data_IF_107458474164
#
_entry.id   IF_107458474164
#
_cell.length_a   1.000
_cell.length_b   1.000
_cell.length_c   1.000
_cell.angle_alpha   90.00
_cell.angle_beta   90.00
_cell.angle_gamma   90.00
#
_symmetry.space_group_name_H-M   'P 1'
#
loop_
_entity.id
_entity.type
_entity.pdbx_description
1 polymer ?
#
# COMPACT_ATOMS: atom_id res chain seq x y z
N UNK A 1 -3.55 -15.41 -13.53
CA UNK A 1 -3.45 -16.62 -12.29
C UNK A 1 -4.68 -17.23 -12.68
N UNK A 2 -5.04 -18.84 -12.31
CA UNK A 2 -6.09 -18.99 -12.03
C UNK A 2 -6.61 -19.31 -10.93
N UNK A 3 -7.75 -18.51 -10.58
CA UNK A 3 -8.96 -18.26 -9.62
C UNK A 3 -8.89 -19.38 -8.57
N UNK A 4 -8.59 -19.02 -7.51
CA UNK A 4 -8.54 -20.34 -6.36
C UNK A 4 -10.42 -20.60 -5.93
N UNK A 5 -10.37 -21.70 -5.10
CA UNK A 5 -11.43 -22.14 -5.05
C UNK A 5 -11.53 -21.34 -3.49
N UNK A 6 -12.65 -21.42 -2.80
CA UNK A 6 -13.79 -20.56 -1.79
C UNK A 6 -12.53 -21.21 -0.56
N UNK A 7 -12.76 -22.50 -0.73
CA UNK A 7 -11.80 -23.59 0.46
C UNK A 7 -10.11 -23.08 0.48
N UNK A 8 -9.84 -23.22 -1.07
CA UNK A 8 -8.41 -22.75 -1.53
C UNK A 8 -8.25 -21.06 -0.71
N UNK A 9 -8.98 -20.63 -1.40
CA UNK A 9 -9.29 -19.11 -0.81
C UNK A 9 -8.78 -18.76 0.79
N UNK A 10 -9.61 -19.34 1.52
CA UNK A 10 -9.86 -19.47 2.89
C UNK A 10 -8.49 -19.98 3.25
N UNK A 11 -7.97 -21.22 3.21
CA UNK A 11 -6.30 -21.50 3.07
C UNK A 11 -5.29 -20.55 3.41
N UNK A 12 -5.04 -20.15 2.20
CA UNK A 12 -4.44 -18.92 1.55
C UNK A 12 -4.52 -17.83 2.59
N UNK A 13 -5.91 -17.26 2.77
CA UNK A 13 -5.53 -15.87 3.58
C UNK A 13 -5.49 -16.65 4.74
N UNK A 14 -5.74 -17.88 6.00
CA UNK A 14 -4.70 -18.40 6.57
C UNK A 14 -3.62 -18.06 6.94
N UNK A 15 -2.38 -19.25 6.15
CA UNK A 15 -1.29 -18.88 5.72
C UNK A 15 -0.74 -17.22 5.62
N UNK A 16 -1.71 -16.52 4.83
CA UNK A 16 -1.23 -15.46 4.59
C UNK A 16 -0.83 -14.42 6.23
N UNK A 17 -2.22 -14.25 6.66
CA UNK A 17 -2.69 -13.96 8.13
C UNK A 17 -1.56 -14.71 9.58
N UNK A 18 -1.46 -15.94 9.09
CA UNK A 18 -0.47 -16.71 10.39
C UNK A 18 0.79 -15.71 9.90
N UNK A 19 1.46 -16.17 8.84
CA UNK A 19 2.51 -15.37 8.36
C UNK A 19 3.05 -13.78 8.80
N UNK A 20 1.74 -13.45 8.92
CA UNK A 20 2.08 -11.53 9.00
C UNK A 20 1.90 -11.51 10.39
N UNK A 21 0.97 -12.09 11.23
CA UNK A 21 1.26 -12.71 13.11
C UNK A 21 2.49 -13.35 13.48
N UNK A 22 3.10 -13.90 13.11
CA UNK A 22 4.07 -15.30 13.53
C UNK A 22 5.44 -14.74 12.95
N UNK A 23 5.94 -14.06 11.85
CA UNK A 23 6.73 -13.99 11.18
C UNK A 23 7.32 -15.10 10.28
N UNK A 24 6.82 -16.07 10.23
CA UNK A 24 7.11 -17.34 9.75
C UNK A 24 5.43 -18.10 9.24
N UNK A 25 6.16 -19.08 8.63
CA UNK A 25 4.13 -19.81 7.91
C UNK A 25 3.98 -20.61 8.79
N UNK A 26 2.54 -21.30 8.69
CA UNK A 26 1.95 -22.08 9.14
C UNK A 26 2.68 -23.59 8.96
N UNK A 27 2.90 -24.90 9.44
CA UNK A 27 3.01 -26.12 9.60
C UNK A 27 1.34 -26.54 8.65
N UNK A 28 1.51 -27.99 8.26
CA UNK A 28 0.85 -28.67 7.33
C UNK A 28 -0.18 -29.16 8.85
N UNK A 29 0.45 -29.38 9.71
CA UNK A 29 -0.13 -29.70 11.55
C UNK A 29 -1.27 -28.12 11.71
N UNK A 30 -0.61 -27.31 11.64
CA UNK A 30 -1.32 -26.17 12.03
C UNK A 30 -2.34 -25.69 11.00
N UNK A 31 -2.01 -26.17 9.76
CA UNK A 31 -3.29 -25.78 8.61
C UNK A 31 -4.28 -26.98 9.33
N UNK A 32 -4.24 -28.14 9.61
CA UNK A 32 -5.06 -28.77 9.44
C UNK A 32 -5.74 -29.19 10.61
N UNK A 33 -4.99 -28.86 11.92
CA UNK A 33 -5.75 -28.50 13.23
C UNK A 33 -7.08 -27.30 12.84
N UNK A 34 -6.78 -25.89 12.25
CA UNK A 34 -7.68 -25.06 11.84
C UNK A 34 -8.47 -25.06 11.08
N UNK A 35 -8.50 -25.79 10.34
CA UNK A 35 -9.44 -26.26 9.44
C UNK A 35 -10.80 -27.41 9.39
N UNK A 36 -9.73 -27.91 10.74
CA UNK A 36 -10.33 -29.48 11.29
C UNK A 36 -10.42 -30.65 10.08
N UNK A 37 -9.29 -30.66 9.12
CA UNK A 37 -9.05 -31.77 8.08
C UNK A 37 -8.42 -32.99 8.97
N UNK A 38 -9.33 -34.04 8.47
CA UNK A 38 -9.05 -35.69 9.13
C UNK A 38 -7.60 -35.80 8.95
N UNK A 39 -7.27 -35.83 8.09
CA UNK A 39 -6.08 -35.87 7.67
C UNK A 39 -4.27 -34.81 6.83
N UNK A 40 -3.34 -35.25 7.25
CA UNK A 40 -2.14 -34.18 6.63
C UNK A 40 -2.67 -33.93 5.11
N UNK A 41 -3.07 -35.46 4.08
CA UNK A 41 -3.15 -35.51 2.94
C UNK A 41 -3.98 -34.64 2.03
N UNK A 42 -5.12 -34.17 3.38
CA UNK A 42 -6.30 -33.39 2.95
C UNK A 42 -5.57 -32.05 2.72
N UNK A 43 -4.90 -31.52 3.60
CA UNK A 43 -4.49 -30.42 3.31
C UNK A 43 -3.07 -30.34 2.67
N UNK A 44 -2.16 -31.75 2.43
CA UNK A 44 -1.36 -31.35 1.18
C UNK A 44 -1.96 -31.33 -0.27
N UNK A 45 -3.06 -31.75 -0.72
CA UNK A 45 -3.46 -31.99 -1.69
C UNK A 45 -4.20 -30.55 -1.95
N UNK A 46 -4.45 -29.76 -1.21
CA UNK A 46 -5.11 -27.97 -1.08
C UNK A 46 -3.90 -27.35 -1.44
N UNK A 47 -2.92 -27.65 -0.50
CA UNK A 47 -1.38 -26.69 -0.98
C UNK A 47 -0.64 -27.14 -2.11
N UNK A 48 -0.83 -28.33 -2.38
CA UNK A 48 -0.82 -28.55 -4.19
C UNK A 48 -1.09 -28.02 -5.30
N UNK A 49 -2.35 -27.87 -4.73
CA UNK A 49 -3.32 -26.93 -5.26
C UNK A 49 -3.24 -25.71 -5.75
N UNK A 50 -2.54 -24.95 -4.60
CA UNK A 50 -2.71 -23.63 -4.25
C UNK A 50 -1.76 -23.21 -5.30
N UNK A 51 -0.61 -24.48 -5.28
CA UNK A 51 0.80 -23.84 -5.96
C UNK A 51 0.58 -24.14 -6.99
N UNK A 52 -0.06 -25.57 -8.11
CA UNK A 52 -0.06 -25.37 -9.25
C UNK A 52 -0.88 -24.11 -9.60
N UNK A 53 -1.39 -23.31 -8.96
CA UNK A 53 -2.25 -22.14 -9.51
C UNK A 53 -1.22 -20.68 -8.75
N UNK A 54 0.19 -20.79 -8.53
CA UNK A 54 1.19 -19.59 -8.68
C UNK A 54 0.49 -19.19 -7.56
N UNK A 55 0.16 -19.50 -6.62
CA UNK A 55 -0.11 -18.44 -4.51
C UNK A 55 0.78 -18.50 -4.62
N UNK A 56 1.45 -20.10 -3.78
CA UNK A 56 2.56 -20.77 -3.06
C UNK A 56 3.23 -21.38 -3.69
N UNK A 57 4.63 -21.20 -2.73
CA UNK A 57 6.32 -22.53 -3.31
C UNK A 57 6.02 -23.05 -2.06
N UNK A 58 6.11 -24.50 -2.43
CA UNK A 58 6.43 -25.27 -1.43
C UNK A 58 7.57 -25.69 -1.31
N UNK A 59 8.42 -26.16 -0.39
CA UNK A 59 9.52 -26.52 0.04
C UNK A 59 9.11 -27.84 1.14
N UNK A 60 9.14 -29.24 0.35
CA UNK A 60 8.80 -30.40 0.70
C UNK A 60 10.15 -30.65 1.48
N UNK A 61 10.03 -31.23 2.92
CA UNK A 61 10.66 -31.70 3.60
C UNK A 61 10.97 -30.35 4.78
N UNK A 62 10.53 -29.56 4.65
CA UNK A 62 10.79 -28.25 5.56
C UNK A 62 9.46 -28.26 6.63
N UNK A 63 9.76 -28.54 7.92
CA UNK A 63 8.38 -28.19 8.69
C UNK A 63 7.99 -27.01 8.71
N UNK A 64 8.29 -26.14 7.78
CA UNK A 64 7.26 -24.24 7.78
C UNK A 64 7.80 -23.75 6.20
N UNK A 65 7.84 -25.31 5.54
CA UNK A 65 8.53 -24.95 3.57
C UNK A 65 7.35 -24.38 2.99
N UNK A 66 6.13 -23.65 3.68
CA UNK A 66 5.26 -22.55 2.59
C UNK A 66 6.05 -21.60 2.25
N UNK A 67 6.18 -21.11 1.08
CA UNK A 67 6.87 -19.52 0.74
C UNK A 67 4.98 -18.84 0.13
N UNK A 68 5.25 -17.47 0.17
CA UNK A 68 4.01 -16.92 -0.44
C UNK A 68 4.88 -16.79 -1.77
N UNK A 69 4.29 -17.02 -2.96
CA UNK A 69 5.16 -16.63 -4.31
C UNK A 69 4.58 -15.11 -5.09
N UNK A 70 3.52 -14.70 -4.15
CA UNK A 70 2.97 -13.37 -3.80
C UNK A 70 2.63 -13.16 -2.81
N UNK A 71 3.84 -12.47 -2.25
CA UNK A 71 3.49 -11.96 -1.05
C UNK A 71 2.29 -11.14 -0.86
N UNK A 72 1.01 -10.71 -0.53
CA UNK A 72 0.56 -9.42 -0.64
C UNK A 72 0.94 -8.46 -0.09
N UNK A 73 2.72 -8.62 -0.30
CA UNK A 73 3.77 -7.68 -0.01
C UNK A 73 3.63 -6.24 0.54
N UNK A 74 2.32 -5.42 -0.15
CA UNK A 74 1.93 -4.27 -0.32
C UNK A 74 1.20 -3.58 1.31
N UNK A 75 0.87 -4.72 1.88
CA UNK A 75 0.41 -4.27 3.03
C UNK A 75 0.56 -5.31 4.12
N UNK A 76 1.74 -5.87 4.36
CA UNK A 76 2.08 -6.32 5.59
C UNK A 76 2.17 -5.05 6.63
N UNK A 77 1.10 -5.53 7.46
CA UNK A 77 0.77 -4.29 8.45
C UNK A 77 2.13 -4.20 9.32
N UNK A 78 3.29 -4.96 9.60
CA UNK A 78 4.49 -5.07 10.44
C UNK A 78 5.56 -4.13 10.18
N UNK A 79 5.96 -3.96 9.08
CA UNK A 79 7.37 -3.15 8.56
C UNK A 79 7.72 -2.81 7.60
N UNK A 80 6.72 -2.17 7.05
CA UNK A 80 7.34 -0.99 5.82
C UNK A 80 6.25 -0.78 5.42
N UNK A 81 6.52 0.51 4.58
CA UNK A 81 5.02 1.42 3.80
C UNK A 81 5.98 1.09 2.62
N UNK A 82 5.40 1.03 1.36
CA UNK A 82 5.52 1.45 -0.18
C UNK A 82 5.50 2.57 -0.54
N UNK A 83 6.62 2.70 -1.56
CA UNK A 83 7.31 3.86 -1.69
C UNK A 83 6.28 3.78 -3.11
N UNK A 84 5.08 4.87 -3.36
CA UNK A 84 4.67 5.20 -4.90
C UNK A 84 5.72 5.96 -5.29
N UNK A 85 6.26 5.09 -6.87
CA UNK A 85 6.86 5.99 -7.82
C UNK A 85 6.40 6.73 -8.83
N UNK A 86 6.73 6.67 -10.11
CA UNK A 86 6.25 6.92 -10.93
C UNK A 86 5.15 6.52 -11.88
N UNK A 87 3.91 7.10 -11.79
CA UNK A 87 2.45 6.51 -12.19
C UNK A 87 2.54 6.53 -13.57
N UNK A 88 2.65 5.44 -14.22
CA UNK A 88 2.43 4.49 -15.86
C UNK A 88 1.05 5.19 -16.09
N UNK A 89 0.97 5.63 -17.61
CA UNK A 89 -0.05 6.29 -18.22
C UNK A 89 -0.87 4.35 -18.72
N UNK A 90 -2.21 4.91 -18.49
CA UNK A 90 -3.31 3.37 -18.82
C UNK A 90 -3.02 2.06 -17.85
N UNK A 91 -2.03 2.40 -16.70
CA UNK A 91 -1.85 0.88 -15.88
C UNK A 91 -2.99 1.79 -14.58
N UNK A 92 -3.96 0.60 -13.90
CA UNK A 92 -4.40 0.80 -12.85
C UNK A 92 -3.24 1.44 -11.74
N UNK A 93 -3.33 2.47 -11.20
CA UNK A 93 -2.71 3.31 -9.61
C UNK A 93 -1.73 2.03 -8.83
N UNK A 94 -2.45 1.08 -8.20
CA UNK A 94 -2.56 0.37 -7.24
C UNK A 94 -2.23 -1.31 -7.81
N UNK A 95 -0.87 -1.25 -8.63
CA UNK A 95 -0.07 -1.82 -9.12
C UNK A 95 1.61 -2.22 -8.76
N UNK A 96 1.64 -3.34 -8.42
CA UNK A 96 3.02 -3.51 -8.01
C UNK A 96 4.15 -2.72 -8.77
N UNK A 97 3.71 -2.69 -10.49
CA UNK A 97 4.50 -1.64 -10.79
C UNK A 97 5.04 -0.06 -10.91
N UNK A 98 3.73 0.07 -10.13
CA UNK A 98 3.90 1.24 -9.72
C UNK A 98 4.54 2.01 -7.89
N UNK A 99 4.96 0.77 -7.87
CA UNK A 99 5.79 1.17 -6.41
C UNK A 99 7.13 0.52 -6.77
N UNK A 100 7.67 1.65 -6.57
CA UNK A 100 9.59 1.25 -6.80
C UNK A 100 10.04 0.66 -5.24
N UNK A 101 10.14 1.05 -4.14
CA UNK A 101 10.58 0.47 -3.08
C UNK A 101 9.98 0.22 -1.40
N UNK A 102 9.93 -0.68 -0.76
CA UNK A 102 9.76 -0.17 0.45
C UNK A 102 10.44 0.32 1.83
N UNK A 103 9.76 1.45 2.21
CA UNK A 103 10.58 2.23 3.42
C UNK A 103 10.53 1.31 4.53
N UNK A 104 11.26 0.75 5.51
CA UNK A 104 11.35 -0.16 6.52
C UNK A 104 10.82 0.38 8.09
N UNK A 105 10.05 1.17 7.79
CA UNK A 105 9.17 1.75 8.68
C UNK A 105 7.64 1.10 9.47
N UNK A 106 7.89 0.88 10.70
CA UNK A 106 6.71 0.54 10.95
C UNK A 106 5.24 1.34 10.65
N UNK A 107 4.19 0.93 9.92
CA UNK A 107 3.10 1.88 10.23
C UNK A 107 2.36 2.05 11.23
N UNK A 108 2.81 1.80 11.89
CA UNK A 108 1.74 1.81 13.79
C UNK A 108 2.94 3.27 13.89
N UNK A 109 3.62 3.56 13.49
CA UNK A 109 4.02 5.19 13.63
C UNK A 109 3.46 6.40 13.27
N UNK A 110 2.42 6.09 12.47
CA UNK A 110 1.37 7.04 11.47
C UNK A 110 -0.43 6.50 11.92
N UNK A 111 -0.24 5.66 12.97
CA UNK A 111 -1.57 5.42 13.53
C UNK A 111 -2.40 3.82 12.49
N UNK A 112 -1.51 3.06 12.06
CA UNK A 112 -1.44 2.09 10.82
C UNK A 112 -2.56 2.39 9.87
N UNK A 113 -3.40 1.29 9.68
CA UNK A 113 -4.12 1.75 8.16
C UNK A 113 -3.50 1.51 6.85
N UNK A 114 -3.94 1.65 5.74
CA UNK A 114 -3.18 1.28 4.62
C UNK A 114 -2.45 2.58 4.20
N UNK A 115 -1.48 2.23 4.40
CA UNK A 115 -0.03 3.77 4.14
C UNK A 115 0.23 3.34 3.19
N UNK A 116 0.70 4.11 2.48
CA UNK A 116 1.72 4.49 1.18
C UNK A 116 3.14 5.80 1.27
N UNK A 117 3.82 5.47 0.74
CA UNK A 117 4.95 6.89 0.51
C UNK A 117 4.59 7.55 -0.54
N UNK A 118 5.11 8.34 -0.54
CA UNK A 118 5.32 9.53 -1.43
C UNK A 118 6.65 10.47 -1.90
N UNK A 119 7.86 10.62 -2.77
CA UNK A 119 8.48 11.38 -2.83
C UNK A 119 8.37 12.72 -3.27
N UNK A 120 8.43 13.97 -2.01
CA UNK A 120 8.35 15.00 -2.42
C UNK A 120 8.52 15.74 -3.50
N UNK A 121 8.42 16.39 -4.36
CA UNK A 121 9.18 17.31 -5.62
C UNK A 121 9.01 18.31 -5.15
N UNK A 122 9.99 19.62 -5.22
CA UNK A 122 8.98 20.96 -5.25
C UNK A 122 9.13 21.59 -4.16
N UNK A 123 8.62 22.56 -3.97
CA UNK A 123 8.54 23.18 -2.56
C UNK A 123 7.19 23.74 -2.47
N UNK A 124 6.06 23.32 -3.03
CA UNK A 124 4.62 23.70 -2.97
C UNK A 124 4.28 23.78 -1.46
N UNK A 125 4.21 22.98 -0.18
CA UNK A 125 3.97 22.53 0.91
C UNK A 125 5.29 23.29 2.09
N UNK A 126 5.91 23.80 1.37
CA UNK A 126 6.97 24.49 2.52
C UNK A 126 6.62 25.22 3.62
N UNK A 127 5.42 25.87 3.60
CA UNK A 127 4.54 26.28 4.95
C UNK A 127 3.99 25.36 5.72
N UNK A 128 4.05 24.58 5.17
CA UNK A 128 3.58 23.54 6.13
C UNK A 128 5.08 21.99 6.46
N UNK A 129 6.07 22.51 6.47
CA UNK A 129 7.34 22.14 7.00
C UNK A 129 7.81 21.22 5.84
N UNK A 130 6.84 20.69 4.82
CA UNK A 130 6.87 19.58 3.97
C UNK A 130 7.83 20.15 2.83
N UNK A 131 9.07 19.81 2.49
CA UNK A 131 10.23 20.10 1.62
C UNK A 131 10.38 19.15 0.49
N UNK A 132 10.95 19.39 -0.35
CA UNK A 132 11.86 18.81 -1.37
C UNK A 132 12.77 17.98 -1.01
N UNK A 133 12.49 16.28 -1.84
CA UNK A 133 13.08 15.27 -1.07
C UNK A 133 12.65 14.70 0.00
N UNK A 134 11.70 15.16 0.83
CA UNK A 134 11.29 14.94 2.33
C UNK A 134 9.88 13.52 1.62
N UNK A 135 10.10 12.46 2.28
CA UNK A 135 9.14 11.34 1.77
C UNK A 135 8.04 11.49 2.51
N UNK A 136 6.67 11.91 1.67
CA UNK A 136 5.50 12.27 2.89
C UNK A 136 4.57 10.90 2.80
N UNK A 137 4.37 10.35 3.95
CA UNK A 137 3.71 9.43 4.63
C UNK A 137 1.89 9.81 4.45
N UNK A 138 1.49 8.49 3.51
CA UNK A 138 -0.15 8.88 2.98
C UNK A 138 -1.55 7.90 3.29
N UNK A 139 -2.15 8.12 4.27
CA UNK A 139 -3.12 7.43 4.52
C UNK A 139 -4.30 6.97 3.36
N UNK A 140 -4.09 5.86 2.84
CA UNK A 140 -4.95 5.85 1.49
C UNK A 140 -6.54 5.81 1.60
N UNK A 141 -7.24 6.71 1.20
CA UNK A 141 -8.56 7.07 1.54
C UNK A 141 -9.18 7.74 0.03
N UNK A 142 -10.26 7.88 0.12
CA UNK A 142 -10.81 8.44 -1.55
C UNK A 142 -11.24 9.95 -0.94
N UNK A 143 -11.85 10.47 0.65
CA UNK A 143 -12.36 11.22 0.80
C UNK A 143 -11.13 11.88 1.78
N UNK A 144 -11.53 12.94 2.07
CA UNK A 144 -10.71 14.04 2.94
C UNK A 144 -11.44 15.22 3.37
N UNK A 145 -11.07 15.69 4.92
CA UNK A 145 -11.91 16.73 5.28
C UNK A 145 -11.43 17.81 5.08
N UNK A 146 -12.36 19.22 4.70
CA UNK A 146 -12.12 20.74 4.25
C UNK A 146 -10.65 20.86 5.00
N UNK A 147 -9.19 21.30 4.50
CA UNK A 147 -8.41 21.69 4.79
C UNK A 147 -7.16 20.81 4.70
N UNK A 148 -7.65 19.70 5.01
CA UNK A 148 -6.48 18.50 5.64
C UNK A 148 -5.58 18.30 4.71
N UNK A 149 -4.68 18.01 4.41
CA UNK A 149 -3.08 18.13 3.35
C UNK A 149 -3.80 16.43 2.70
N UNK A 150 -3.65 16.22 1.62
CA UNK A 150 -3.58 15.48 0.64
C UNK A 150 -3.23 15.26 -0.27
N UNK A 151 -2.29 13.55 -0.91
CA UNK A 151 -2.24 13.47 -2.29
C UNK A 151 -3.05 13.23 -2.98
N UNK A 152 -3.19 14.12 -4.12
CA UNK A 152 -4.20 14.39 -5.04
C UNK A 152 -3.72 13.66 -6.45
N UNK A 153 -3.83 13.44 -7.33
CA UNK A 153 -3.46 12.85 -8.65
C UNK A 153 -4.75 13.88 -9.86
N UNK A 154 -3.73 14.30 -10.39
CA UNK A 154 -3.73 15.31 -11.28
C UNK A 154 -2.53 15.19 -12.53
N UNK A 155 -3.87 15.12 -14.06
CA UNK A 155 -3.08 14.48 -14.97
C UNK A 155 -1.34 13.29 -14.74
N UNK A 156 -2.08 12.27 -14.38
CA UNK A 156 -1.53 11.18 -13.98
C UNK A 156 -0.03 11.49 -12.92
N UNK A 157 -0.01 12.72 -12.24
CA UNK A 157 0.87 13.11 -11.48
C UNK A 157 0.73 13.09 -10.10
N UNK A 158 1.24 12.08 -8.91
CA UNK A 158 0.55 12.56 -7.84
C UNK A 158 1.19 13.82 -7.05
N UNK A 159 0.16 15.08 -6.31
CA UNK A 159 1.04 15.79 -5.53
C UNK A 159 0.17 15.93 -4.23
N UNK A 160 1.03 16.98 -3.36
CA UNK A 160 0.28 16.93 -2.14
C UNK A 160 -0.25 18.67 -2.07
N UNK A 161 -1.43 18.56 -1.97
CA UNK A 161 -2.09 19.94 -2.04
C UNK A 161 -2.62 20.25 -0.63
N UNK A 162 -3.48 21.33 0.21
CA UNK A 162 -4.57 21.37 1.21
C UNK A 162 -5.12 21.39 0.47
N UNK A 163 -6.49 20.15 0.67
CA UNK A 163 -7.95 20.47 -0.05
C UNK A 163 -9.00 21.25 0.47
N UNK A 164 -9.95 21.58 -0.15
CA UNK A 164 -11.31 22.57 0.27
C UNK A 164 -11.99 21.82 -0.94
N UNK A 165 -13.25 21.52 -0.84
CA UNK A 165 -14.40 21.18 -1.01
C UNK A 165 -15.66 21.45 -0.86
N UNK A 166 -16.20 22.10 -1.81
CA UNK A 166 -17.02 22.51 -1.33
C UNK A 166 -18.35 22.37 -2.67
N UNK A 167 -19.71 22.36 -2.70
CA UNK A 167 -21.10 21.78 -3.37
C UNK A 167 -20.72 22.07 -5.05
N UNK A 168 -19.38 23.12 -5.57
CA UNK A 168 -19.45 23.21 -6.74
C UNK A 168 -18.03 23.04 -7.32
N UNK A 169 -17.10 23.62 -6.28
CA UNK A 169 -15.71 23.56 -6.70
C UNK A 169 -14.53 22.68 -5.54
N UNK A 170 -13.68 22.17 -5.95
CA UNK A 170 -12.60 21.68 -5.51
C UNK A 170 -11.26 22.92 -5.62
N UNK A 171 -11.04 23.26 -4.60
CA UNK A 171 -9.60 24.50 -4.37
C UNK A 171 -8.28 23.35 -3.97
N UNK A 172 -7.02 23.43 -4.49
CA UNK A 172 -6.09 22.74 -4.43
C UNK A 172 -5.42 23.59 -3.65
N UNK A 173 -4.95 23.80 -2.79
CA UNK A 173 -4.40 25.21 -2.14
C UNK A 173 -2.97 24.76 -1.79
N UNK A 174 -1.81 25.51 -2.70
CA UNK A 174 -0.16 25.44 -1.98
C UNK A 174 -0.04 25.69 -1.00
N UNK A 175 0.66 25.50 0.33
CA UNK A 175 1.21 25.79 1.07
C UNK A 175 2.46 26.81 1.05
N UNK A 176 2.42 27.77 -0.01
CA UNK A 176 3.74 28.59 -0.69
C UNK A 176 3.36 29.72 -1.03
N UNK A 177 3.34 31.22 -0.78
CA UNK A 177 2.85 32.21 -1.26
C UNK A 177 3.49 32.51 -3.22
N UNK A 178 4.38 31.50 -3.45
CA UNK A 178 4.89 31.65 -5.07
C UNK A 178 4.17 30.96 -5.84
N UNK A 179 3.12 29.85 -5.43
CA UNK A 179 2.27 28.84 -5.98
C UNK A 179 0.71 29.61 -6.18
N UNK A 180 0.51 29.46 -6.92
CA UNK A 180 -1.39 30.08 -7.24
C UNK A 180 -1.90 28.75 -6.77
N UNK A 181 -2.98 28.83 -6.34
CA UNK A 181 -4.04 27.61 -5.97
C UNK A 181 -4.39 27.45 -7.18
N UNK A 182 -5.19 25.82 -7.57
CA UNK A 182 -5.78 24.93 -8.52
C UNK A 182 -6.99 25.16 -8.22
N UNK A 183 -7.88 25.13 -9.18
CA UNK A 183 -9.77 25.54 -8.73
C UNK A 183 -10.08 24.66 -9.98
N UNK A 184 -10.95 23.80 -9.25
CA UNK A 184 -11.75 22.70 -10.27
C UNK A 184 -13.09 22.56 -10.09
N UNK A 185 -13.64 22.72 -11.23
CA UNK A 185 -15.30 22.73 -11.06
C UNK A 185 -15.79 21.30 -10.57
N UNK A 186 -16.71 20.98 -9.72
CA UNK A 186 -16.81 19.69 -9.60
C UNK A 186 -18.12 19.36 -10.42
N UNK A 187 -17.50 18.43 -11.47
CA UNK A 187 -18.63 17.60 -12.64
C UNK A 187 -18.38 16.34 -12.57
N UNK A 188 -19.18 15.59 -13.35
CA UNK A 188 -18.95 14.14 -13.26
C UNK A 188 -17.82 13.01 -13.69
N UNK A 189 -17.06 13.99 -14.64
CA UNK A 189 -16.01 13.60 -15.40
C UNK A 189 -14.37 14.86 -14.70
N UNK A 190 -14.40 14.41 -13.38
CA UNK A 190 -13.34 15.36 -12.90
C UNK A 190 -11.92 14.35 -13.24
N UNK A 191 -11.13 15.02 -13.88
CA UNK A 191 -9.62 14.03 -13.88
C UNK A 191 -8.92 14.08 -12.30
N UNK A 192 -9.69 14.41 -11.39
CA UNK A 192 -8.21 14.95 -10.17
C UNK A 192 -9.25 13.28 -9.54
N UNK A 193 -7.83 13.42 -8.25
CA UNK A 193 -8.40 11.81 -7.77
C UNK A 193 -7.63 11.74 -6.19
N UNK A 194 -8.75 11.86 -5.39
CA UNK A 194 -7.96 11.78 -4.08
C UNK A 194 -7.01 10.58 -3.71
N UNK A 195 -5.90 10.51 -3.55
CA UNK A 195 -5.21 8.92 -2.85
C UNK A 195 -4.95 9.28 -1.96
N UNK A 196 -5.46 9.98 -1.18
CA UNK A 196 -5.21 9.44 0.67
C UNK A 196 -4.62 10.93 1.29
N UNK A 197 -5.28 11.00 2.58
CA UNK A 197 -4.41 11.64 3.54
C UNK A 197 -3.18 12.00 4.11
N UNK A 198 -2.52 12.86 4.08
CA UNK A 198 -0.87 13.19 4.71
C UNK A 198 -1.50 12.67 6.02
N UNK A 199 -0.28 11.81 6.69
CA UNK A 199 -0.52 11.76 8.10
C UNK A 199 0.77 12.08 8.48
N UNK A 200 1.70 12.46 7.94
CA UNK A 200 3.56 12.40 8.17
C UNK A 200 4.74 12.57 7.27
N UNK A 201 5.96 13.16 7.80
CA UNK A 201 6.88 12.94 6.77
C UNK A 201 7.57 12.19 7.55
N UNK A 202 8.65 11.88 6.62
CA UNK A 202 10.08 10.90 6.92
C UNK A 202 11.01 11.95 6.02
N UNK A 203 11.97 12.30 6.65
CA UNK A 203 13.15 13.32 6.88
C UNK A 203 14.54 12.81 6.76
N UNK A 204 15.45 12.34 5.87
CA UNK A 204 16.28 12.03 6.20
C UNK A 204 17.41 13.41 6.27
N UNK A 205 18.43 13.17 7.24
CA UNK A 205 19.22 13.83 7.19
C UNK A 205 20.45 13.65 6.19
N UNK A 206 21.17 14.90 6.00
CA UNK A 206 22.50 15.03 5.00
C UNK A 206 23.77 13.70 4.95
N UNK A 207 22.64 13.14 5.28
CA UNK A 207 24.03 12.13 5.74
C UNK A 207 24.11 10.68 4.08
N UNK A 208 24.79 10.96 3.02
CA UNK A 208 25.33 10.18 1.94
C UNK A 208 25.12 8.75 2.14
N UNK A 209 23.96 8.02 1.74
CA UNK A 209 24.00 6.62 1.77
C UNK A 209 23.15 5.85 2.09
N UNK A 210 22.15 5.99 1.77
CA UNK A 210 20.70 4.84 1.36
C UNK A 210 20.77 4.80 -0.16
N UNK A 211 21.65 3.89 -0.54
CA UNK A 211 21.22 3.53 -1.63
C UNK A 211 21.04 2.22 -1.62
#
# INVERSE_FOLDING_TARGET
MKKLTDKQSQIYKFITSWQMKKSYPPTQAEIRDHFGFCSQNAVRSHLALIEKKGYIRLNWGKARGIELTHPSIFFSKKSSIPLLGDIAAGIPLWVEQNFENNLPISPALFGGGELFALKVIGDSMVGEGIKNSDIAIIRRQDIVENGEIAAVLIDQEATLKRVFLSSDLLILKSENASFKNLEYPMRENNPIRILGRYVGIVRMGNNRGFL
#
